data_IF_312605520333
#
_entry.id   IF_312605520333
#
_cell.length_a   1.000
_cell.length_b   1.000
_cell.length_c   1.000
_cell.angle_alpha   90.00
_cell.angle_beta   90.00
_cell.angle_gamma   90.00
#
_symmetry.space_group_name_H-M   'P 1'
#
loop_
_entity.id
_entity.type
_entity.pdbx_description
1 polymer ?
#
# COMPACT_ATOMS: atom_id res chain seq x y z
N UNK A 1 45.51 -36.98 -53.00
CA UNK A 1 45.07 -35.81 -52.02
C UNK A 1 43.79 -36.44 -51.73
N UNK A 2 43.55 -36.20 -50.59
CA UNK A 2 41.89 -36.26 -50.27
C UNK A 2 42.04 -36.38 -48.24
N UNK A 3 42.18 -35.20 -47.81
CA UNK A 3 41.93 -35.82 -46.32
C UNK A 3 40.35 -35.00 -45.89
N UNK A 4 39.95 -36.28 -45.22
CA UNK A 4 38.53 -36.13 -44.39
C UNK A 4 38.91 -35.22 -43.36
N UNK A 5 38.08 -34.73 -43.57
CA UNK A 5 37.52 -33.07 -41.97
C UNK A 5 36.27 -34.28 -41.49
N UNK A 6 36.75 -34.13 -39.93
CA UNK A 6 35.60 -34.89 -39.33
C UNK A 6 35.48 -33.61 -38.60
N UNK A 7 34.07 -33.10 -38.75
CA UNK A 7 33.95 -31.78 -38.09
C UNK A 7 32.88 -31.88 -36.86
N UNK A 8 33.06 -32.27 -35.47
CA UNK A 8 32.57 -32.34 -34.12
C UNK A 8 31.88 -30.97 -34.21
N UNK A 9 30.94 -31.09 -34.49
CA UNK A 9 29.59 -30.25 -34.08
C UNK A 9 29.31 -30.48 -32.53
N UNK A 10 30.23 -29.64 -31.91
CA UNK A 10 29.92 -29.41 -29.96
C UNK A 10 28.44 -28.51 -30.12
N UNK A 11 27.01 -29.19 -29.98
CA UNK A 11 25.68 -28.30 -29.63
C UNK A 11 25.98 -28.06 -27.66
N UNK A 12 26.58 -27.00 -27.90
CA UNK A 12 26.03 -26.19 -26.31
C UNK A 12 25.01 -25.81 -26.29
N UNK A 13 24.37 -26.59 -25.45
CA UNK A 13 22.87 -26.76 -24.86
C UNK A 13 23.00 -25.78 -23.49
N UNK A 14 22.60 -24.41 -23.98
CA UNK A 14 22.11 -23.32 -23.10
C UNK A 14 21.08 -23.82 -22.47
N UNK A 15 20.98 -24.85 -21.20
CA UNK A 15 20.10 -24.12 -20.16
C UNK A 15 19.85 -23.38 -19.51
N UNK A 16 19.05 -22.80 -20.08
CA UNK A 16 18.44 -21.23 -19.83
C UNK A 16 18.22 -21.81 -18.36
N UNK A 17 18.21 -21.69 -17.17
CA UNK A 17 17.88 -21.85 -15.59
C UNK A 17 16.68 -20.81 -16.04
N UNK A 18 15.20 -20.95 -16.17
CA UNK A 18 13.97 -20.46 -15.83
C UNK A 18 14.26 -19.84 -14.43
N UNK A 19 14.22 -19.43 -14.01
CA UNK A 19 14.31 -19.00 -12.39
C UNK A 19 13.04 -19.07 -12.31
N UNK A 20 12.39 -19.59 -11.25
CA UNK A 20 10.60 -19.20 -10.84
C UNK A 20 10.67 -17.69 -10.75
N UNK A 21 9.89 -17.16 -11.03
CA UNK A 21 9.98 -15.81 -10.86
C UNK A 21 8.73 -15.88 -9.59
N UNK A 22 9.79 -15.37 -8.61
CA UNK A 22 9.30 -15.47 -7.00
C UNK A 22 8.22 -14.84 -7.19
N UNK A 23 6.77 -15.58 -6.22
CA UNK A 23 5.71 -14.77 -6.37
C UNK A 23 5.84 -14.31 -5.18
N UNK A 24 5.56 -12.45 -4.90
CA UNK A 24 5.75 -11.49 -3.98
C UNK A 24 4.03 -11.77 -3.35
N UNK A 25 3.84 -12.01 -1.83
CA UNK A 25 3.06 -12.33 -1.28
C UNK A 25 2.88 -10.71 -0.27
N UNK A 26 1.49 -10.41 -0.37
CA UNK A 26 0.92 -9.59 0.70
C UNK A 26 0.09 -9.61 1.70
N UNK A 27 0.08 -9.47 2.81
CA UNK A 27 -1.29 -9.74 3.84
C UNK A 27 -1.71 -8.55 4.11
N UNK A 28 -3.09 -8.39 3.89
CA UNK A 28 -3.57 -6.72 4.47
C UNK A 28 -4.29 -6.49 5.23
N UNK A 29 -4.45 -5.43 6.41
CA UNK A 29 -4.61 -5.68 7.72
C UNK A 29 -4.96 -4.26 7.69
N UNK A 30 -6.90 -4.10 7.22
CA UNK A 30 -7.09 -2.84 7.57
C UNK A 30 -9.20 -2.83 7.75
N UNK A 31 -9.21 -1.55 7.40
CA UNK A 31 -10.86 -2.08 6.69
C UNK A 31 -11.45 -0.75 5.45
N UNK A 32 -12.30 -0.48 5.02
CA UNK A 32 -13.31 0.00 3.74
C UNK A 32 -12.18 1.01 3.39
N UNK A 33 -11.11 1.75 3.92
CA UNK A 33 -9.60 2.73 3.06
C UNK A 33 -8.76 1.84 2.67
N UNK A 34 -8.31 0.75 3.42
CA UNK A 34 -7.55 -0.29 3.03
C UNK A 34 -7.93 -1.08 1.39
N UNK A 35 -9.45 -1.24 1.51
CA UNK A 35 -10.27 -2.14 0.32
C UNK A 35 -10.30 -0.96 -0.57
N UNK A 36 -10.08 0.44 -0.32
CA UNK A 36 -10.35 1.45 -1.51
C UNK A 36 -8.84 1.50 -2.20
N UNK A 37 -7.73 1.11 -1.50
CA UNK A 37 -6.41 0.82 -2.35
C UNK A 37 -6.97 -0.61 -3.21
N UNK A 38 -7.94 -0.81 -3.30
CA UNK A 38 -8.01 -2.75 -4.44
C UNK A 38 -7.16 -3.37 -4.12
N UNK A 39 -7.06 -4.05 -3.18
CA UNK A 39 -6.36 -5.18 -2.88
C UNK A 39 -6.13 -6.23 -4.52
N UNK A 40 -7.19 -6.12 -4.41
CA UNK A 40 -7.21 -7.51 -5.77
C UNK A 40 -6.66 -7.03 -7.39
N UNK A 41 -6.74 -5.29 -7.47
CA UNK A 41 -5.96 -4.71 -8.54
C UNK A 41 -4.48 -4.90 -8.71
N UNK A 42 -4.09 -4.87 -7.34
CA UNK A 42 -2.65 -4.68 -6.78
C UNK A 42 -1.90 -5.47 -7.94
N UNK A 43 -2.16 -7.57 -8.05
CA UNK A 43 -1.85 -7.86 -9.37
C UNK A 43 -1.83 -8.05 -10.61
N UNK A 44 -2.79 -6.73 -10.83
CA UNK A 44 -2.92 -6.68 -12.24
C UNK A 44 -2.06 -5.51 -12.52
N UNK A 45 -1.37 -4.52 -11.30
CA UNK A 45 -0.85 -3.45 -11.83
C UNK A 45 0.59 -4.07 -11.77
N UNK A 46 1.27 -5.18 -11.27
CA UNK A 46 2.27 -5.37 -10.82
C UNK A 46 2.20 -6.83 -12.44
N UNK A 47 1.17 -6.97 -12.75
CA UNK A 47 1.35 -8.08 -14.32
C UNK A 47 1.99 -7.29 -15.27
N UNK A 48 1.34 -5.93 -15.43
CA UNK A 48 2.18 -4.38 -16.12
C UNK A 48 3.85 -4.51 -16.16
N UNK A 49 4.42 -4.86 -15.02
CA UNK A 49 5.60 -4.79 -14.77
C UNK A 49 6.18 -6.59 -15.01
N UNK A 50 5.29 -7.36 -15.88
CA UNK A 50 6.12 -8.78 -15.44
C UNK A 50 5.74 -9.87 -13.89
N UNK A 51 5.58 -8.59 -12.91
CA UNK A 51 5.54 -9.18 -11.61
C UNK A 51 4.43 -9.80 -11.05
N UNK A 52 5.07 -11.30 -10.63
CA UNK A 52 3.73 -11.98 -10.18
C UNK A 52 3.80 -11.48 -8.54
N UNK A 53 2.09 -11.13 -8.28
CA UNK A 53 1.88 -10.65 -6.97
C UNK A 53 0.62 -11.82 -6.69
N UNK A 54 1.08 -12.35 -5.39
CA UNK A 54 -0.59 -12.72 -4.71
C UNK A 54 -0.97 -12.29 -3.39
N UNK A 55 -2.31 -11.31 -3.25
CA UNK A 55 -2.86 -10.94 -2.04
C UNK A 55 -3.65 -11.73 -1.30
N UNK A 56 -3.10 -11.31 0.07
CA UNK A 56 -4.68 -11.88 0.94
C UNK A 56 -4.89 -10.41 2.03
N UNK A 57 -5.95 -11.19 2.61
CA UNK A 57 -6.34 -9.27 3.33
C UNK A 57 -7.37 -10.18 4.88
N UNK A 58 -7.44 -9.32 5.64
CA UNK A 58 -8.10 -9.04 6.46
C UNK A 58 -9.00 -7.76 6.58
N UNK A 59 -10.37 -7.62 6.45
CA UNK A 59 -10.86 -6.32 5.91
C UNK A 59 -11.89 -6.33 6.74
N UNK A 60 -12.10 -5.10 7.77
CA UNK A 60 -13.58 -5.06 8.33
C UNK A 60 -13.77 -3.74 8.77
N UNK A 61 -15.03 -3.55 8.06
CA UNK A 61 -15.50 -1.88 7.52
C UNK A 61 -15.58 -0.94 8.79
N UNK A 62 -14.99 0.20 8.41
CA UNK A 62 -14.98 1.29 9.74
C UNK A 62 -14.06 0.57 11.31
N UNK A 63 -13.72 -0.33 11.41
CA UNK A 63 -12.41 -0.61 12.28
C UNK A 63 -11.44 -0.40 12.41
N UNK A 64 -11.19 0.17 13.90
CA UNK A 64 -9.88 -0.05 14.09
C UNK A 64 -8.94 -0.84 14.32
N UNK A 65 -7.23 -1.06 14.23
CA UNK A 65 -6.71 -2.07 14.43
C UNK A 65 -6.78 -2.52 16.34
N UNK A 66 -7.30 -2.02 17.11
CA UNK A 66 -7.84 -2.06 18.34
C UNK A 66 -9.11 -3.18 17.99
N UNK A 67 -10.20 -3.46 17.27
CA UNK A 67 -11.27 -4.01 17.09
C UNK A 67 -10.70 -5.01 16.51
N UNK A 68 -10.22 -4.82 15.26
CA UNK A 68 -9.86 -5.77 14.47
C UNK A 68 -8.66 -6.76 15.36
N UNK A 69 -7.67 -6.26 16.24
CA UNK A 69 -7.47 -7.68 16.65
C UNK A 69 -8.26 -8.16 18.16
N UNK A 70 -8.86 -7.26 18.83
CA UNK A 70 -10.12 -8.02 19.82
C UNK A 70 -10.72 -9.00 19.20
N UNK A 71 -10.83 -9.00 18.20
CA UNK A 71 -12.53 -9.49 17.09
C UNK A 71 -12.12 -10.19 15.64
N UNK A 72 -11.27 -10.99 15.99
CA UNK A 72 -10.54 -11.90 14.83
C UNK A 72 -11.40 -12.27 13.48
N UNK A 73 -12.55 -12.75 14.44
CA UNK A 73 -13.75 -13.47 13.54
C UNK A 73 -14.55 -12.04 12.61
N UNK A 74 -14.82 -11.08 12.86
CA UNK A 74 -15.58 -9.80 12.42
C UNK A 74 -14.67 -9.42 11.01
N UNK A 75 -14.99 -9.86 9.89
CA UNK A 75 -14.42 -9.39 8.66
C UNK A 75 -16.08 -8.71 7.99
N UNK A 76 -15.67 -8.06 7.17
CA UNK A 76 -16.56 -7.09 5.92
C UNK A 76 -16.31 -7.71 4.43
N UNK A 77 -15.47 -7.91 3.97
CA UNK A 77 -15.02 -8.38 3.21
C UNK A 77 -14.40 -10.04 3.44
N UNK A 78 -15.20 -10.59 2.35
CA UNK A 78 -14.86 -12.41 2.43
C UNK A 78 -13.21 -12.20 2.66
N UNK A 79 -12.44 -13.18 3.50
CA UNK A 79 -10.91 -13.37 3.36
C UNK A 79 -10.85 -14.58 1.99
N UNK A 80 -9.26 -14.10 2.14
CA UNK A 80 -9.03 -15.60 0.83
C UNK A 80 -8.79 -16.78 1.31
N UNK A 81 -9.17 -17.29 0.78
CA UNK A 81 -8.43 -19.12 0.90
C UNK A 81 -7.19 -19.09 0.15
N UNK A 82 -5.88 -20.25 1.05
CA UNK A 82 -6.48 -21.21 2.01
C UNK A 82 -5.98 -19.78 3.24
N UNK A 83 -5.47 -18.82 3.13
CA UNK A 83 -5.48 -18.08 4.12
C UNK A 83 -6.01 -17.27 5.32
N UNK A 84 -7.49 -17.47 5.42
CA UNK A 84 -8.05 -17.46 6.34
C UNK A 84 -8.05 -15.93 7.35
N UNK A 85 -8.23 -15.41 8.31
CA UNK A 85 -8.10 -14.32 9.39
C UNK A 85 -6.60 -13.80 9.47
N UNK A 86 -6.63 -12.75 10.06
CA UNK A 86 -5.16 -12.18 10.59
C UNK A 86 -4.21 -13.25 11.26
N UNK A 87 -5.32 -14.12 12.17
CA UNK A 87 -5.09 -15.07 13.45
C UNK A 87 -4.43 -16.35 12.73
N UNK A 88 -4.92 -16.49 11.29
CA UNK A 88 -4.22 -18.02 10.74
C UNK A 88 -3.05 -17.61 9.75
N UNK A 89 -3.69 -16.61 8.95
CA UNK A 89 -2.73 -16.28 7.86
C UNK A 89 -1.24 -15.80 8.43
N UNK A 90 -1.40 -14.81 9.40
CA UNK A 90 0.21 -14.18 9.82
C UNK A 90 0.89 -15.50 10.07
N UNK A 91 0.88 -16.33 11.29
CA UNK A 91 1.64 -16.77 11.53
C UNK A 91 2.42 -18.48 11.13
N UNK A 92 0.78 -18.56 9.88
CA UNK A 92 1.23 -19.89 9.25
C UNK A 92 1.35 -20.17 8.07
N UNK A 93 1.64 -18.59 7.41
CA UNK A 93 2.09 -18.10 5.61
C UNK A 93 3.21 -17.60 5.72
N UNK A 94 3.87 -17.72 4.50
CA UNK A 94 5.12 -17.03 4.08
C UNK A 94 4.30 -15.89 3.53
N UNK A 95 4.90 -14.08 3.95
CA UNK A 95 4.67 -13.12 3.64
C UNK A 95 5.83 -12.20 3.20
N UNK A 96 6.20 -11.65 2.17
CA UNK A 96 6.73 -10.96 1.59
C UNK A 96 6.57 -9.18 2.51
N UNK A 97 5.12 -8.85 2.07
CA UNK A 97 5.07 -8.14 2.88
C UNK A 97 3.43 -7.98 4.08
N UNK A 98 3.74 -7.02 4.87
CA UNK A 98 1.90 -7.29 5.54
C UNK A 98 1.87 -5.56 5.55
N UNK A 99 0.97 -5.40 5.22
CA UNK A 99 0.27 -3.65 5.64
C UNK A 99 -1.07 -3.66 6.52
N UNK A 100 -0.46 -2.74 7.36
CA UNK A 100 -1.36 -2.30 8.47
C UNK A 100 -1.77 -1.21 8.55
N UNK A 101 -3.63 -0.84 8.62
CA UNK A 101 -4.09 0.29 8.42
C UNK A 101 -4.71 1.16 9.67
N UNK A 102 -4.23 2.13 10.59
CA UNK A 102 -4.40 2.59 11.53
C UNK A 102 -6.50 3.34 11.23
N UNK A 103 -7.00 3.73 11.98
CA UNK A 103 -8.46 4.29 11.89
C UNK A 103 -9.36 4.64 13.26
N UNK A 104 -9.61 5.39 13.13
CA UNK A 104 -10.61 6.08 14.17
C UNK A 104 -11.70 5.24 14.84
N UNK A 105 -11.65 5.01 16.23
CA UNK A 105 -12.44 4.17 17.07
C UNK A 105 -12.60 4.17 18.56
N UNK A 106 -13.20 3.82 19.41
CA UNK A 106 -14.03 4.24 20.34
C UNK A 106 -12.45 4.05 21.42
N UNK A 107 -11.70 2.89 20.98
CA UNK A 107 -10.50 2.28 21.81
C UNK A 107 -9.32 3.23 21.17
N UNK A 108 -9.27 3.51 19.74
CA UNK A 108 -7.66 3.88 19.10
C UNK A 108 -7.46 5.26 19.38
N UNK A 109 -6.20 4.69 19.98
CA UNK A 109 -5.14 5.91 19.93
C UNK A 109 -4.05 5.65 19.68
N UNK A 110 -2.89 6.67 19.60
CA UNK A 110 -1.37 6.23 19.09
C UNK A 110 -0.78 5.52 19.88
N UNK A 111 -0.97 5.29 21.47
CA UNK A 111 -0.25 4.31 22.29
C UNK A 111 -0.73 2.47 21.45
N UNK A 112 -2.45 2.39 21.68
CA UNK A 112 -3.17 1.40 20.59
C UNK A 112 -2.62 0.97 19.63
N UNK A 113 -2.66 1.74 18.94
CA UNK A 113 -1.93 1.51 17.39
C UNK A 113 -0.77 1.45 17.08
N UNK A 114 -0.13 1.58 17.79
CA UNK A 114 1.52 1.31 18.07
C UNK A 114 1.57 0.03 19.17
N UNK A 115 0.83 -0.21 19.71
CA UNK A 115 0.35 -1.89 20.39
C UNK A 115 0.31 -2.78 19.36
N UNK A 116 -0.75 -2.51 18.81
CA UNK A 116 -1.19 -3.21 17.77
C UNK A 116 -0.72 -3.69 17.18
N UNK A 117 0.33 -2.92 16.15
CA UNK A 117 1.04 -3.15 15.12
C UNK A 117 2.14 -3.94 15.35
N UNK A 118 2.55 -3.44 16.57
CA UNK A 118 3.87 -4.66 17.25
C UNK A 118 3.42 -5.49 18.00
N UNK A 119 2.12 -5.81 17.89
CA UNK A 119 1.69 -7.50 18.16
C UNK A 119 1.37 -8.16 17.00
N UNK A 120 0.82 -7.63 15.59
CA UNK A 120 0.86 -7.96 14.38
C UNK A 120 2.29 -8.60 13.64
N UNK A 121 3.35 -7.47 13.97
CA UNK A 121 5.18 -8.01 14.05
C UNK A 121 4.87 -9.13 14.80
N UNK A 122 4.92 -9.15 15.94
CA UNK A 122 5.11 -10.13 16.86
C UNK A 122 4.53 -11.77 16.41
N UNK A 123 3.33 -11.85 16.04
CA UNK A 123 2.32 -12.55 15.92
C UNK A 123 2.87 -13.56 13.92
N UNK A 124 3.39 -12.62 13.13
CA UNK A 124 3.89 -12.66 11.89
C UNK A 124 5.28 -13.78 12.13
N UNK A 125 6.11 -12.83 13.38
CA UNK A 125 7.18 -13.47 13.52
C UNK A 125 7.44 -14.83 13.97
N UNK A 126 6.00 -15.15 15.33
CA UNK A 126 6.22 -16.28 16.39
C UNK A 126 6.56 -17.56 16.02
N UNK A 127 6.75 -17.86 14.55
CA UNK A 127 6.99 -19.62 14.70
C UNK A 127 8.61 -19.14 13.61
N UNK A 128 9.09 -17.98 13.63
CA UNK A 128 10.54 -18.42 13.34
C UNK A 128 10.48 -18.04 11.78
N UNK A 129 9.30 -17.74 11.66
CA UNK A 129 9.00 -17.42 9.94
C UNK A 129 8.82 -15.93 9.75
N UNK A 130 8.91 -15.21 8.94
CA UNK A 130 8.74 -14.06 8.07
C UNK A 130 9.56 -13.20 8.88
N UNK A 131 11.30 -13.48 8.83
CA UNK A 131 11.96 -12.54 9.40
C UNK A 131 12.22 -11.54 8.55
N UNK A 132 12.37 -11.80 7.21
CA UNK A 132 12.78 -10.47 6.51
C UNK A 132 11.40 -9.81 5.38
N UNK A 133 10.00 -10.46 6.40
CA UNK A 133 9.06 -9.48 6.04
C UNK A 133 8.87 -7.80 6.36
N UNK A 134 8.68 -7.44 5.03
CA UNK A 134 8.42 -5.84 5.21
C UNK A 134 6.83 -5.40 5.79
N UNK A 135 6.96 -4.69 6.75
CA UNK A 135 6.13 -4.36 7.40
C UNK A 135 5.38 -2.71 7.02
N UNK A 136 4.14 -2.23 6.54
CA UNK A 136 3.77 -0.93 5.97
C UNK A 136 2.59 -0.68 7.11
N UNK A 137 3.13 0.66 7.81
CA UNK A 137 1.92 1.35 8.19
C UNK A 137 1.32 2.03 6.94
N UNK A 138 -0.16 1.39 6.44
CA UNK A 138 -0.93 2.15 5.33
C UNK A 138 -1.22 3.16 5.91
N UNK A 139 -0.86 5.06 5.44
CA UNK A 139 -1.70 6.14 6.22
C UNK A 139 -2.33 6.91 5.01
N UNK A 140 -4.23 6.37 5.54
CA UNK A 140 -4.89 6.74 4.50
C UNK A 140 -5.24 8.46 4.42
N UNK A 141 -6.28 8.68 3.88
CA UNK A 141 -6.49 10.15 3.86
C UNK A 141 -7.76 10.76 4.72
N UNK A 142 -7.66 11.93 4.91
CA UNK A 142 -8.71 12.33 6.11
C UNK A 142 -9.99 12.25 5.30
N UNK A 143 -10.96 12.82 6.05
CA UNK A 143 -12.49 12.57 5.55
C UNK A 143 -12.81 14.07 4.81
N UNK A 144 -13.60 14.03 3.73
CA UNK A 144 -13.41 15.35 2.99
C UNK A 144 -14.75 16.72 3.68
N UNK A 145 -15.49 15.97 4.70
CA UNK A 145 -16.48 17.21 5.33
C UNK A 145 -15.36 17.11 6.95
N UNK A 146 -14.07 17.57 6.81
CA UNK A 146 -13.81 17.94 8.13
C UNK A 146 -13.10 19.09 8.04
N UNK A 147 -13.01 20.15 6.74
CA UNK A 147 -12.49 21.04 6.15
C UNK A 147 -12.02 21.44 4.67
N UNK A 148 -10.93 22.06 4.76
CA UNK A 148 -10.23 22.14 3.93
C UNK A 148 -9.14 20.96 3.59
N UNK A 149 -8.52 20.15 3.03
CA UNK A 149 -7.74 19.20 2.73
C UNK A 149 -6.06 19.71 3.45
N UNK A 150 -5.59 20.71 2.97
CA UNK A 150 -4.10 21.08 3.28
C UNK A 150 -4.48 21.61 4.83
N UNK A 151 -5.42 22.07 5.46
CA UNK A 151 -5.00 22.41 6.34
C UNK A 151 -5.86 21.47 7.44
N UNK A 152 -6.73 20.27 7.24
CA UNK A 152 -6.90 18.93 7.79
C UNK A 152 -5.42 18.33 7.67
N UNK A 153 -4.96 17.75 6.46
CA UNK A 153 -3.99 16.68 6.96
C UNK A 153 -2.56 17.23 7.36
N UNK A 154 -2.30 18.58 7.36
CA UNK A 154 -1.32 19.37 8.13
C UNK A 154 -1.39 20.19 9.30
N UNK A 155 -2.40 19.67 10.16
CA UNK A 155 -2.86 19.97 11.12
C UNK A 155 -1.77 18.94 12.33
N UNK A 156 -1.04 19.70 13.51
CA UNK A 156 -0.47 19.20 14.45
C UNK A 156 -0.99 18.42 14.84
N UNK A 157 -0.66 17.02 15.38
CA UNK A 157 -0.85 16.11 16.30
C UNK A 157 -0.13 15.95 17.47
N UNK A 158 -0.94 16.00 18.79
CA UNK A 158 -0.57 15.55 19.41
C UNK A 158 0.85 14.28 20.16
N UNK A 159 1.87 14.18 19.95
CA UNK A 159 2.79 12.81 20.68
C UNK A 159 2.61 12.39 21.92
N UNK A 160 1.19 11.90 21.96
CA UNK A 160 0.56 11.42 23.68
C UNK A 160 -0.18 9.77 23.29
N UNK A 161 0.11 9.60 24.32
CA UNK A 161 -0.77 7.64 24.44
C UNK A 161 -2.05 7.67 24.23
N UNK A 162 -2.88 9.02 24.99
CA UNK A 162 -4.10 9.17 24.50
C UNK A 162 -4.39 9.82 23.25
N UNK A 163 -3.60 10.33 22.56
CA UNK A 163 -3.90 11.14 21.11
C UNK A 163 -4.98 10.04 20.51
N UNK A 164 -5.97 10.81 19.86
CA UNK A 164 -6.98 9.60 19.25
C UNK A 164 -6.39 9.76 18.16
N UNK A 165 -6.71 8.38 17.40
CA UNK A 165 -6.41 7.70 16.15
C UNK A 165 -6.98 8.71 15.08
N UNK A 166 -6.45 10.12 14.60
CA UNK A 166 -6.89 11.02 13.38
C UNK A 166 -5.80 10.68 12.28
N UNK A 167 -6.19 11.15 10.73
CA UNK A 167 -5.88 10.87 9.60
C UNK A 167 -5.27 12.44 8.95
N UNK A 168 -4.14 12.49 10.11
CA UNK A 168 -3.71 13.41 9.60
C UNK A 168 -2.00 13.57 9.44
N UNK A 169 -0.77 13.80 8.65
CA UNK A 169 0.51 14.02 8.49
C UNK A 169 0.96 13.17 9.91
N UNK A 170 0.96 14.16 10.72
CA UNK A 170 1.95 14.55 11.88
C UNK A 170 1.35 12.80 13.16
N UNK A 171 -0.10 12.62 12.87
CA UNK A 171 0.08 11.05 13.70
C UNK A 171 0.66 10.15 13.24
N UNK A 172 0.42 10.16 11.56
CA UNK A 172 1.11 9.13 10.39
C UNK A 172 2.79 9.07 11.16
N UNK A 173 3.31 10.59 11.04
CA UNK A 173 4.70 10.39 11.64
C UNK A 173 5.13 10.13 13.34
N UNK A 174 3.97 10.48 14.24
CA UNK A 174 4.29 9.54 15.58
C UNK A 174 4.35 8.27 15.64
N UNK A 175 3.10 6.95 14.87
CA UNK A 175 3.15 6.59 14.98
C UNK A 175 4.23 5.77 14.21
N UNK A 176 4.89 6.26 13.03
CA UNK A 176 6.06 5.55 12.19
C UNK A 176 7.19 5.44 13.79
N UNK A 177 7.36 6.71 14.27
CA UNK A 177 8.20 6.84 14.94
C UNK A 177 8.19 6.00 16.08
N UNK A 178 7.07 5.87 16.83
CA UNK A 178 7.09 4.90 18.09
C UNK A 178 7.05 3.04 17.56
N UNK A 179 6.42 2.76 16.74
CA UNK A 179 6.76 1.62 16.22
C UNK A 179 7.96 1.04 15.42
N UNK A 180 8.92 2.06 15.34
CA UNK A 180 10.58 1.68 14.42
C UNK A 180 11.18 2.10 16.22
N UNK A 181 10.83 2.84 16.57
CA UNK A 181 11.78 2.78 18.41
C UNK A 181 11.29 1.40 18.77
N UNK A 182 10.77 0.91 18.76
CA UNK A 182 10.45 -0.34 19.62
C UNK A 182 10.43 -1.74 18.94
N UNK A 183 10.92 -2.11 17.61
CA UNK A 183 10.95 -3.47 16.82
C UNK A 183 12.03 -3.18 15.76
N UNK A 184 12.75 -4.30 15.70
CA UNK A 184 13.94 -4.79 14.60
C UNK A 184 13.43 -4.92 13.51
N UNK A 185 12.09 -4.91 13.27
CA UNK A 185 11.39 -5.70 11.93
C UNK A 185 11.76 -4.45 11.17
N UNK A 186 11.31 -4.40 9.09
CA UNK A 186 11.83 -3.20 8.64
C UNK A 186 10.10 -2.88 8.53
N UNK A 187 9.92 -1.56 8.89
CA UNK A 187 9.05 -1.16 9.21
C UNK A 187 8.53 -0.03 8.20
N UNK A 188 8.13 0.60 6.97
CA UNK A 188 7.76 1.62 5.94
C UNK A 188 6.81 2.13 6.17
N UNK A 189 5.93 3.21 5.57
CA UNK A 189 5.11 3.86 5.58
C UNK A 189 4.41 4.06 3.81
N UNK A 190 2.85 3.44 3.91
CA UNK A 190 2.44 3.71 2.51
C UNK A 190 1.47 5.01 2.50
N UNK A 191 2.40 5.90 2.05
CA UNK A 191 2.00 7.74 2.36
C UNK A 191 0.44 8.17 1.45
N UNK A 192 -0.25 7.58 1.28
CA UNK A 192 -1.58 7.62 0.32
C UNK A 192 -2.12 8.43 0.82
N UNK A 193 -2.39 9.08 2.48
CA UNK A 193 -3.01 10.76 2.64
C UNK A 193 -2.46 11.88 1.96
N UNK A 194 -0.56 11.77 2.00
CA UNK A 194 0.22 12.17 1.58
C UNK A 194 0.08 12.68 -0.18
N UNK A 195 -0.13 11.68 -1.24
CA UNK A 195 -0.39 11.57 -2.55
C UNK A 195 -1.70 12.20 -2.80
N UNK A 196 -3.08 12.20 -2.36
CA UNK A 196 -4.42 12.76 -2.14
C UNK A 196 -4.04 14.32 -1.85
N UNK A 197 -2.61 14.86 -1.07
CA UNK A 197 -2.42 16.29 -0.80
C UNK A 197 -2.14 16.56 -1.70
N UNK A 198 -0.94 16.18 -2.46
CA UNK A 198 0.01 16.58 -3.45
C UNK A 198 -0.90 16.80 -4.98
N UNK A 199 -2.30 15.86 -5.23
CA UNK A 199 -2.89 15.77 -5.95
C UNK A 199 -3.62 17.12 -5.80
N UNK A 200 -4.61 17.38 -4.32
CA UNK A 200 -5.08 18.25 -3.96
C UNK A 200 -4.22 19.82 -4.63
N UNK A 201 -2.80 19.77 -4.21
CA UNK A 201 -2.33 21.03 -4.82
C UNK A 201 -2.66 21.36 -5.90
N UNK A 202 -2.18 20.11 -6.83
CA UNK A 202 -2.45 20.24 -8.13
C UNK A 202 -3.55 20.80 -8.73
N UNK A 203 -4.59 19.94 -8.11
CA UNK A 203 -5.99 20.92 -8.46
C UNK A 203 -6.56 21.80 -8.35
N UNK A 204 -6.01 22.57 -7.00
CA UNK A 204 -5.89 24.20 -6.83
C UNK A 204 -4.89 24.92 -7.71
N UNK A 205 -3.55 24.78 -8.17
CA UNK A 205 -3.32 24.99 -9.17
C UNK A 205 -3.89 24.82 -10.92
N UNK A 206 -5.14 24.58 -10.99
CA UNK A 206 -5.49 24.42 -12.30
C UNK A 206 -4.71 22.86 -13.20
N UNK A 207 -3.68 22.19 -12.57
CA UNK A 207 -2.97 21.22 -12.91
C UNK A 207 -3.52 19.70 -13.58
N UNK A 208 -4.78 19.66 -12.85
CA UNK A 208 -5.13 18.43 -13.52
C UNK A 208 -6.80 18.88 -14.25
N UNK A 209 -7.00 18.64 -15.48
CA UNK A 209 -8.18 19.14 -16.69
C UNK A 209 -9.55 18.36 -15.39
N UNK A 210 -10.28 18.98 -15.19
CA UNK A 210 -11.80 18.40 -15.40
C UNK A 210 -12.00 18.13 -13.92
N UNK A 211 -10.75 18.56 -13.13
CA UNK A 211 -10.78 18.76 -11.36
C UNK A 211 -10.94 19.57 -11.13
N UNK A 212 -11.68 20.30 -9.80
CA UNK A 212 -11.53 21.74 -9.58
C UNK A 212 -11.30 21.67 -7.89
N UNK A 213 -11.52 20.76 -7.32
CA UNK A 213 -11.10 20.36 -5.90
C UNK A 213 -11.20 19.18 -5.22
N UNK A 214 -10.44 18.52 -4.53
CA UNK A 214 -9.75 17.52 -4.14
C UNK A 214 -11.21 16.37 -3.46
N UNK A 215 -12.43 16.86 -3.44
CA UNK A 215 -13.42 15.70 -3.62
C UNK A 215 -13.84 15.40 -4.59
N UNK A 216 -13.45 15.88 -5.99
CA UNK A 216 -13.41 15.62 -6.92
C UNK A 216 -12.95 14.30 -7.03
N UNK A 217 -11.91 13.77 -6.01
CA UNK A 217 -11.73 12.09 -6.24
C UNK A 217 -12.50 11.16 -4.92
N UNK A 218 -13.64 11.59 -4.57
CA UNK A 218 -14.00 11.10 -3.59
C UNK A 218 -15.37 10.56 -4.20
N UNK A 219 -16.25 9.71 -3.26
CA UNK A 219 -17.67 9.00 -4.07
C UNK A 219 -18.51 9.58 -2.99
N UNK A 220 -17.74 9.64 -1.59
CA UNK A 220 -18.67 10.29 -0.55
C UNK A 220 -17.55 10.70 0.80
N UNK A 221 -18.23 11.18 1.60
CA UNK A 221 -17.93 11.67 2.81
C UNK A 221 -15.99 10.72 3.06
N UNK A 222 -15.86 10.07 2.78
CA UNK A 222 -14.79 9.11 3.35
C UNK A 222 -13.98 8.25 2.51
N UNK A 223 -14.76 7.81 1.26
CA UNK A 223 -14.33 6.97 0.63
C UNK A 223 -13.97 8.19 -0.94
N UNK A 224 -12.85 7.13 -1.50
CA UNK A 224 -12.97 7.45 -2.56
C UNK A 224 -13.13 7.13 -3.68
N UNK A 225 -12.97 7.41 -5.19
CA UNK A 225 -13.90 7.18 -6.45
C UNK A 225 -13.19 6.24 -7.44
N UNK A 226 -13.32 6.20 -8.69
CA UNK A 226 -12.20 5.57 -9.31
C UNK A 226 -10.72 5.95 -9.58
N UNK A 227 -10.98 7.11 -9.41
CA UNK A 227 -9.47 7.99 -9.97
C UNK A 227 -8.82 8.27 -8.50
N UNK A 228 -9.54 8.11 -7.15
CA UNK A 228 -9.00 8.71 -6.04
C UNK A 228 -8.19 6.90 -5.73
N UNK A 229 -9.21 5.84 -5.91
CA UNK A 229 -8.71 4.30 -5.87
C UNK A 229 -7.29 4.39 -6.44
N UNK A 230 -7.68 4.31 -7.86
CA UNK A 230 -5.97 4.12 -8.78
C UNK A 230 -5.06 5.45 -8.03
N UNK A 231 -5.54 6.02 -7.77
CA UNK A 231 -3.82 7.10 -7.11
C UNK A 231 -3.64 5.85 -5.41
N UNK A 232 -4.14 5.85 -5.21
CA UNK A 232 -4.37 4.80 -3.78
C UNK A 232 -3.59 3.31 -4.09
N UNK A 233 -4.38 2.69 -4.78
CA UNK A 233 -3.46 1.57 -5.83
C UNK A 233 -1.90 1.95 -5.95
N UNK A 234 -2.17 2.98 -7.20
CA UNK A 234 -0.57 3.14 -7.71
C UNK A 234 0.43 3.43 -6.54
N UNK A 235 0.36 4.25 -5.54
CA UNK A 235 1.21 4.45 -4.52
C UNK A 235 1.04 3.21 -3.59
N UNK A 236 0.45 2.07 -3.45
CA UNK A 236 0.66 0.75 -3.18
C UNK A 236 1.50 0.14 -3.56
N UNK A 237 1.18 0.04 -4.97
CA UNK A 237 2.30 -0.20 -6.04
C UNK A 237 3.49 -0.14 -5.99
N UNK A 238 3.72 1.29 -6.02
CA UNK A 238 4.75 1.74 -6.05
C UNK A 238 5.73 1.80 -4.95
N UNK A 239 5.27 1.99 -3.53
CA UNK A 239 6.13 1.54 -2.33
C UNK A 239 6.45 -0.33 -2.08
N UNK A 240 5.29 -0.84 -2.56
CA UNK A 240 5.69 -2.87 -2.22
C UNK A 240 6.72 -2.73 -3.14
N UNK A 241 6.42 -2.62 -4.51
CA UNK A 241 7.74 -3.29 -5.18
C UNK A 241 8.56 -2.24 -5.72
N UNK A 242 8.76 -1.04 -5.60
CA UNK A 242 10.33 -0.05 -5.32
C UNK A 242 10.25 0.36 -6.55
N UNK A 243 9.10 0.41 -7.47
CA UNK A 243 8.67 0.65 -8.66
C UNK A 243 8.80 1.97 -9.14
N UNK A 244 9.41 3.15 -9.72
CA UNK A 244 8.64 3.63 -10.64
C UNK A 244 7.04 3.77 -11.39
N UNK A 245 6.03 4.42 -11.05
CA UNK A 245 4.62 4.30 -11.33
C UNK A 245 4.54 4.84 -13.25
N UNK A 246 5.71 5.51 -13.58
CA UNK A 246 4.98 5.85 -14.92
C UNK A 246 5.03 4.73 -15.99
N UNK A 247 3.58 5.49 -16.73
CA UNK A 247 3.38 4.38 -17.40
C UNK A 247 2.53 3.15 -17.13
N UNK A 248 1.82 3.59 -15.49
CA UNK A 248 0.82 2.28 -15.12
C UNK A 248 -0.20 2.80 -15.63
N UNK A 249 -1.08 1.79 -16.55
CA UNK A 249 -2.35 2.31 -16.78
C UNK A 249 -3.40 1.56 -15.81
N UNK A 250 -5.04 1.98 -15.98
CA UNK A 250 -5.66 1.29 -14.98
C UNK A 250 -6.58 0.00 -15.90
N UNK A 251 -6.35 -0.86 -14.63
CA UNK A 251 -6.62 -2.12 -15.44
C UNK A 251 -8.27 -2.41 -15.98
N UNK A 252 -8.82 -3.45 -16.78
CA UNK A 252 -9.87 -2.86 -17.30
C UNK A 252 -11.03 -2.73 -16.79
N UNK A 253 -11.02 -3.43 -15.36
CA UNK A 253 -12.42 -4.10 -14.48
C UNK A 253 -11.84 -3.78 -13.23
N UNK A 254 -11.37 -2.83 -12.89
CA UNK A 254 -10.53 -2.02 -11.35
C UNK A 254 -10.97 -0.80 -11.88
N UNK A 255 -10.99 0.38 -10.77
CA UNK A 255 -10.81 1.81 -10.41
C UNK A 255 -11.68 2.72 -11.31
N UNK A 256 -13.05 1.55 -11.40
CA UNK A 256 -13.65 1.87 -11.92
C UNK A 256 -13.67 2.10 -13.81
N UNK A 257 -12.33 1.83 -14.10
CA UNK A 257 -12.48 1.15 -15.93
C UNK A 257 -11.31 2.26 -16.31
N UNK A 258 -10.62 2.00 -16.96
CA UNK A 258 -9.78 2.77 -18.04
C UNK A 258 -10.49 4.42 -18.99
N UNK A 259 -11.67 4.12 -19.29
CA UNK A 259 -11.97 5.13 -19.63
C UNK A 259 -12.00 6.19 -18.92
N UNK A 260 -12.01 6.13 -17.81
CA UNK A 260 -12.09 7.78 -16.39
C UNK A 260 -10.77 8.21 -17.13
N UNK A 261 -9.32 7.49 -17.47
CA UNK A 261 -8.35 7.79 -17.34
C UNK A 261 -7.85 8.72 -19.37
N UNK A 262 -7.30 9.74 -18.79
CA UNK A 262 -6.12 10.19 -20.56
C UNK A 262 -5.27 10.50 -20.12
N UNK A 263 -4.27 10.02 -20.76
CA UNK A 263 -2.70 10.89 -20.84
C UNK A 263 -2.28 11.40 -19.36
N UNK A 264 -2.75 12.53 -19.72
CA UNK A 264 -2.59 13.57 -18.54
C UNK A 264 -3.10 13.21 -17.27
N UNK A 265 -3.77 12.48 -17.13
CA UNK A 265 -4.10 12.54 -16.00
C UNK A 265 -3.77 11.51 -15.22
N UNK A 266 -3.05 10.25 -16.02
CA UNK A 266 -1.90 9.26 -15.37
C UNK A 266 -0.81 9.99 -15.07
N UNK A 267 -0.57 11.10 -16.18
CA UNK A 267 0.99 11.22 -15.52
C UNK A 267 0.39 11.87 -14.80
N UNK A 268 -0.23 12.90 -13.88
CA UNK A 268 -0.34 14.15 -13.15
C UNK A 268 -0.41 12.78 -11.86
N UNK A 269 -1.40 11.51 -11.88
CA UNK A 269 -1.49 10.89 -10.54
C UNK A 269 0.17 10.49 -10.07
N UNK A 270 0.97 9.33 -11.41
CA UNK A 270 1.96 8.98 -11.69
C UNK A 270 3.30 9.73 -11.08
N UNK A 271 3.15 10.87 -11.48
CA UNK A 271 3.99 12.02 -10.75
C UNK A 271 4.06 12.52 -9.22
N UNK A 272 2.67 12.56 -8.79
CA UNK A 272 2.29 13.06 -7.39
C UNK A 272 2.89 11.74 -7.00
N UNK A 273 2.62 10.53 -7.10
CA UNK A 273 2.63 9.35 -6.74
C UNK A 273 4.21 9.06 -6.16
N UNK A 274 4.86 9.31 -7.15
CA UNK A 274 6.79 9.39 -7.28
C UNK A 274 7.31 10.61 -6.84
N UNK A 275 6.58 12.21 -6.52
CA UNK A 275 7.69 12.75 -5.94
C UNK A 275 6.76 12.12 -4.49
N UNK A 276 5.71 12.09 -3.86
CA UNK A 276 5.63 12.17 -2.25
C UNK A 276 6.49 10.56 -2.08
N UNK A 277 6.96 9.73 -2.52
CA UNK A 277 7.32 8.41 -2.03
C UNK A 277 8.56 8.50 -1.86
N UNK A 278 9.32 9.10 -3.28
CA UNK A 278 10.78 9.62 -2.94
C UNK A 278 10.86 10.79 -2.26
N UNK A 279 10.47 11.83 -1.93
CA UNK A 279 10.49 12.96 -0.98
C UNK A 279 10.27 12.05 0.76
N UNK A 280 9.39 11.33 0.60
CA UNK A 280 9.02 10.49 1.82
C UNK A 280 10.47 9.30 1.85
N UNK A 281 11.62 9.12 1.06
CA UNK A 281 11.98 7.79 1.21
C UNK A 281 12.80 6.87 2.22
N UNK A 282 13.11 8.16 3.34
CA UNK A 282 13.23 7.42 4.65
C UNK A 282 12.02 6.80 5.30
N UNK A 283 10.90 7.21 5.15
CA UNK A 283 9.81 6.62 5.29
C UNK A 283 9.03 5.20 4.64
N UNK A 284 9.39 5.67 3.29
CA UNK A 284 8.49 4.46 2.16
C UNK A 284 9.54 3.33 1.88
N UNK A 285 11.07 3.90 2.17
CA UNK A 285 12.34 2.87 1.44
C UNK A 285 12.28 3.10 0.05
N UNK A 286 11.51 3.88 -0.58
CA UNK A 286 11.67 4.13 -2.03
C UNK A 286 12.47 4.87 -2.44
N UNK A 287 14.00 4.95 -2.92
CA UNK A 287 14.67 6.05 -3.45
C UNK A 287 14.73 6.52 -4.66
N UNK A 288 15.17 7.96 -4.72
CA UNK A 288 14.90 8.60 -6.14
C UNK A 288 15.92 8.17 -6.87
N UNK A 289 15.56 7.46 -8.35
CA UNK A 289 16.45 7.61 -8.94
C UNK A 289 17.52 8.59 -9.30
N UNK A 290 18.88 7.81 -8.84
CA UNK A 290 20.05 8.50 -8.86
C UNK A 290 20.36 8.76 -10.60
#
# INVERSE_FOLDING_TARGET
MHRLLVACVIALSCAATLCAQDVQRTYRIGNSLTWDSQPKAIPDLAAQRGIKHLEAYHINCGKSLQRIWTHPDEVCVKVVEPFGTFGQALPDHDWDAVTMQSHPGKESTLATDTARILDFIELTQSKGRNKNTVFYIYAPWPREDRGDYQEVWHRDTPDADDTKTIQTKAYFDHLYHRVTAKTKATVRVIPTGAVIAELDQRIRDGKIEGYTEVKDLYRDIVHLNGVGRFAAGVTTYTVLFNQNPAGLVCPPKQYGGPQQFNEALYQAIEDAVWKVVTDMHEQTGVKPTS
#
